data_IF_431144919300
#
_entry.id   IF_431144919300
#
_cell.length_a   1.000
_cell.length_b   1.000
_cell.length_c   1.000
_cell.angle_alpha   90.00
_cell.angle_beta   90.00
_cell.angle_gamma   90.00
#
_symmetry.space_group_name_H-M   'P 1'
#
loop_
_entity.id
_entity.type
_entity.pdbx_description
1 polymer ?
#
# COMPACT_ATOMS: atom_id res chain seq x y z
N UNK A 1 13.26 1.93 2.40
CA UNK A 1 11.65 1.92 1.50
C UNK A 1 10.79 2.46 1.87
N UNK A 2 10.45 2.81 0.97
CA UNK A 2 8.96 3.66 0.90
C UNK A 2 7.74 2.54 1.91
N UNK A 3 6.95 2.26 2.40
CA UNK A 3 5.74 1.51 2.32
C UNK A 3 4.78 1.58 1.32
N UNK A 4 4.98 0.70 1.13
CA UNK A 4 3.66 0.15 0.07
C UNK A 4 2.17 0.02 0.83
N UNK A 5 2.02 -0.47 1.65
CA UNK A 5 0.82 -0.80 2.30
C UNK A 5 0.06 0.08 1.91
N UNK A 6 -1.57 -0.14 2.08
CA UNK A 6 -2.57 0.71 2.26
C UNK A 6 -3.33 1.32 3.41
N UNK A 7 -3.69 2.58 3.41
CA UNK A 7 -3.82 2.66 5.11
C UNK A 7 -4.98 3.37 4.83
N UNK A 8 -5.94 3.42 6.33
CA UNK A 8 -7.07 4.03 5.95
C UNK A 8 -6.71 5.45 6.72
N UNK A 9 -7.60 6.53 6.10
CA UNK A 9 -7.63 8.28 7.06
C UNK A 9 -8.62 7.85 8.14
N UNK A 10 -7.41 8.14 9.57
CA UNK A 10 -9.04 8.64 10.65
C UNK A 10 -8.31 9.45 11.45
N UNK A 11 -9.06 11.01 11.44
CA UNK A 11 -8.50 11.99 12.52
C UNK A 11 -8.34 11.33 14.00
N UNK A 12 -7.48 12.02 14.68
CA UNK A 12 -7.19 11.77 15.63
C UNK A 12 -8.43 12.23 16.63
N UNK A 13 -9.17 13.16 16.48
CA UNK A 13 -10.44 13.00 17.36
C UNK A 13 -11.42 12.21 16.72
N UNK A 14 -11.37 11.24 16.16
CA UNK A 14 -12.22 10.12 15.63
C UNK A 14 -13.18 9.43 16.63
N UNK A 15 -11.80 8.81 17.57
CA UNK A 15 -12.67 7.94 18.46
C UNK A 15 -13.49 9.09 20.35
N UNK A 16 -13.39 10.56 19.79
CA UNK A 16 -13.85 11.47 20.90
C UNK A 16 -15.02 11.99 20.59
N UNK A 17 -14.98 12.19 19.14
CA UNK A 17 -16.69 12.78 18.55
C UNK A 17 -17.69 12.75 19.59
N UNK A 18 -18.60 12.81 19.54
CA UNK A 18 -19.78 12.84 20.27
C UNK A 18 -20.76 11.93 20.12
N UNK A 19 -21.03 11.88 18.48
CA UNK A 19 -21.36 10.49 17.91
C UNK A 19 -20.64 9.23 17.77
N UNK A 20 -19.36 9.00 17.98
CA UNK A 20 -18.78 7.77 17.87
C UNK A 20 -18.47 7.28 19.36
N UNK A 21 -18.20 8.44 20.69
CA UNK A 21 -17.62 7.59 21.88
C UNK A 21 -18.70 7.62 22.90
N UNK A 22 -20.15 7.47 22.42
CA UNK A 22 -21.29 6.77 22.62
C UNK A 22 -21.41 5.62 22.39
N UNK A 23 -20.91 4.69 21.23
CA UNK A 23 -20.90 3.53 20.28
C UNK A 23 -20.90 2.66 21.20
N UNK A 24 -21.49 0.96 21.49
CA UNK A 24 -20.05 -0.11 21.56
C UNK A 24 -19.10 -0.54 20.96
N UNK A 25 -18.38 -1.06 21.82
CA UNK A 25 -17.05 -1.60 20.98
C UNK A 25 -17.17 -2.41 19.86
N UNK A 26 -18.29 -2.81 19.84
CA UNK A 26 -18.67 -3.65 18.16
C UNK A 26 -18.99 -2.95 17.37
N UNK A 27 -19.57 -1.86 17.71
CA UNK A 27 -20.19 -0.76 16.45
C UNK A 27 -18.99 0.38 16.48
N UNK A 28 -17.67 0.55 16.79
CA UNK A 28 -17.48 1.38 16.84
C UNK A 28 -16.02 0.52 16.12
N UNK A 29 -15.85 -0.83 16.52
CA UNK A 29 -14.76 -1.73 15.45
C UNK A 29 -15.54 -1.87 13.93
N UNK A 30 -16.80 -2.30 13.85
CA UNK A 30 -17.81 -2.54 12.56
C UNK A 30 -17.30 -0.72 11.96
N UNK A 31 -17.32 0.20 12.58
CA UNK A 31 -17.10 1.42 11.46
C UNK A 31 -15.80 1.63 10.67
N UNK A 32 -14.83 1.26 12.27
CA UNK A 32 -13.70 1.27 11.57
C UNK A 32 -12.68 0.19 10.33
N UNK A 33 -13.74 -1.28 10.64
CA UNK A 33 -13.18 -1.92 9.22
C UNK A 33 -13.94 -1.92 8.32
N UNK A 34 -14.99 -1.60 8.48
CA UNK A 34 -16.22 -1.47 6.95
C UNK A 34 -15.36 0.01 6.31
N UNK A 35 -14.82 1.22 6.56
CA UNK A 35 -14.46 2.18 6.39
C UNK A 35 -12.47 1.58 5.82
N UNK A 36 -12.24 0.61 6.57
CA UNK A 36 -10.74 0.01 6.12
C UNK A 36 -11.32 -0.81 4.73
N UNK A 37 -12.12 -1.53 4.50
CA UNK A 37 -12.64 -2.49 3.60
C UNK A 37 -13.23 -1.70 2.35
N UNK A 38 -14.02 -0.69 2.51
CA UNK A 38 -14.16 -0.08 1.58
C UNK A 38 -13.13 0.53 0.84
N UNK A 39 -11.69 0.91 1.76
CA UNK A 39 -10.84 1.57 1.46
C UNK A 39 -10.15 0.70 0.05
N UNK A 40 -10.24 -0.70 0.42
CA UNK A 40 -9.66 -1.51 -0.34
C UNK A 40 -10.26 -2.11 -1.34
N UNK A 41 -11.29 -2.48 -1.29
CA UNK A 41 -11.99 -2.65 -2.37
C UNK A 41 -12.56 -1.17 -2.84
N UNK A 42 -12.43 -0.60 -2.98
CA UNK A 42 -12.79 0.75 -3.51
C UNK A 42 -14.71 0.82 -4.04
N UNK A 43 -15.07 0.45 -2.97
CA UNK A 43 -16.62 0.43 -2.82
C UNK A 43 -17.17 2.06 -2.33
N UNK A 44 -16.58 3.01 -2.18
CA UNK A 44 -17.07 4.26 -2.18
C UNK A 44 -18.04 4.30 -0.98
N UNK A 45 -17.33 3.39 0.19
CA UNK A 45 -18.52 3.13 1.65
C UNK A 45 -19.64 2.57 1.26
N UNK A 46 -19.90 1.69 -0.02
CA UNK A 46 -20.76 0.92 0.15
C UNK A 46 -20.35 -0.39 0.50
N UNK A 47 -21.63 -0.73 1.53
CA UNK A 47 -21.42 -1.99 2.22
C UNK A 47 -22.97 -2.95 1.63
N UNK A 48 -22.19 -4.15 0.87
CA UNK A 48 -23.53 -4.73 0.29
C UNK A 48 -24.02 -5.84 1.61
N UNK A 49 -25.66 -5.68 1.81
CA UNK A 49 -26.42 -6.42 2.62
C UNK A 49 -25.95 -7.72 3.49
N UNK A 50 -25.66 -8.63 2.35
CA UNK A 50 -25.22 -9.82 3.02
C UNK A 50 -23.65 -9.97 3.50
N UNK A 51 -23.12 -9.22 2.79
CA UNK A 51 -21.59 -9.05 3.29
C UNK A 51 -21.52 -8.43 4.60
N UNK A 52 -22.12 -7.07 4.67
CA UNK A 52 -22.29 -6.57 6.96
C UNK A 52 -22.86 -7.25 6.92
N UNK A 53 -24.04 -7.87 7.21
CA UNK A 53 -24.82 -8.89 8.06
C UNK A 53 -24.02 -10.05 8.77
N UNK A 54 -23.06 -10.45 7.52
CA UNK A 54 -22.19 -11.92 8.06
C UNK A 54 -21.51 -11.42 8.97
N UNK A 55 -20.91 -10.47 8.38
CA UNK A 55 -19.40 -9.89 9.40
C UNK A 55 -19.70 -8.94 10.37
N UNK A 56 -20.84 -8.21 10.99
CA UNK A 56 -20.96 -7.83 11.94
C UNK A 56 -22.49 -7.67 12.55
N UNK A 57 -22.75 -8.86 12.25
CA UNK A 57 -24.68 -8.36 12.53
C UNK A 57 -25.33 -7.20 12.68
N UNK A 58 -26.57 -7.36 12.36
CA UNK A 58 -27.87 -6.59 11.85
C UNK A 58 -27.73 -5.78 13.44
N UNK A 59 -27.76 -6.11 14.48
CA UNK A 59 -27.61 -5.14 15.87
C UNK A 59 -26.83 -3.93 15.91
N UNK A 60 -25.46 -4.52 15.17
CA UNK A 60 -24.73 -3.61 14.68
C UNK A 60 -24.70 -2.35 13.83
N UNK A 61 -25.40 -2.72 13.16
CA UNK A 61 -25.20 -2.26 11.52
C UNK A 61 -26.81 -1.14 12.09
N UNK A 62 -27.47 -1.37 13.12
CA UNK A 62 -28.22 -0.76 13.15
C UNK A 62 -28.50 0.53 14.44
N UNK A 63 -27.09 -0.04 15.26
CA UNK A 63 -26.97 1.07 15.80
C UNK A 63 -25.95 2.35 15.25
N UNK A 64 -25.15 1.77 14.50
CA UNK A 64 -24.05 3.08 13.58
C UNK A 64 -25.38 3.33 12.85
N UNK A 65 -26.62 2.74 12.64
CA UNK A 65 -27.38 3.54 11.87
C UNK A 65 -28.59 4.83 12.49
N UNK A 66 -28.70 4.64 13.95
CA UNK A 66 -29.51 5.10 14.45
C UNK A 66 -28.77 6.08 15.70
N UNK A 67 -27.32 5.84 15.21
CA UNK A 67 -26.59 7.23 16.75
C UNK A 67 -26.90 8.32 16.58
N UNK A 68 -27.53 8.85 16.05
CA UNK A 68 -27.35 10.63 15.27
C UNK A 68 -28.79 10.48 14.64
N UNK A 69 -29.69 11.60 14.65
CA UNK A 69 -30.87 11.97 13.96
C UNK A 69 -30.53 12.31 13.10
N UNK A 70 -29.68 13.08 12.64
CA UNK A 70 -29.50 14.06 10.83
C UNK A 70 -28.51 13.43 10.52
N UNK A 71 -27.45 12.96 11.06
CA UNK A 71 -26.25 12.35 9.82
C UNK A 71 -25.32 10.88 11.24
N UNK A 72 -26.70 9.80 10.58
CA UNK A 72 -25.61 8.87 11.24
C UNK A 72 -24.90 8.30 10.49
N UNK A 73 -23.64 7.17 11.38
CA UNK A 73 -22.80 6.52 10.53
C UNK A 73 -23.11 6.04 9.51
N UNK A 74 -24.34 5.18 9.43
CA UNK A 74 -24.35 4.33 8.62
C UNK A 74 -25.87 4.82 7.81
N UNK A 75 -25.92 4.70 6.47
CA UNK A 75 -27.34 5.15 5.56
C UNK A 75 -27.78 4.07 5.28
N UNK A 76 -29.29 3.21 5.62
CA UNK A 76 -29.73 2.24 5.00
C UNK A 76 -30.12 2.35 3.80
N UNK A 77 -29.85 2.02 2.64
CA UNK A 77 -30.19 1.27 1.52
C UNK A 77 -30.76 -0.09 0.93
N UNK A 78 -31.54 -0.48 -0.01
CA UNK A 78 -32.15 -1.43 -0.57
C UNK A 78 -31.63 -2.28 -0.05
N UNK A 79 -30.63 -2.25 -0.96
CA UNK A 79 -29.00 -3.24 -0.86
C UNK A 79 -27.74 -3.16 -0.15
N UNK A 80 -28.06 -2.73 0.83
CA UNK A 80 -26.91 -2.57 2.11
C UNK A 80 -27.04 -1.30 2.67
N UNK A 81 -25.68 -0.89 3.37
CA UNK A 81 -25.60 0.81 3.82
C UNK A 81 -24.73 0.95 3.19
N UNK A 82 -24.72 2.92 3.93
CA UNK A 82 -23.34 3.64 3.12
C UNK A 82 -22.72 4.11 4.00
N UNK A 83 -22.01 4.03 3.96
CA UNK A 83 -20.39 5.32 5.35
C UNK A 83 -20.97 6.45 5.16
N UNK A 84 -21.63 6.88 5.77
CA UNK A 84 -21.79 8.62 5.84
C UNK A 84 -20.78 9.03 5.37
N UNK A 85 -20.67 10.66 4.99
CA UNK A 85 -19.51 11.42 4.52
C UNK A 85 -18.33 10.57 4.12
N UNK A 86 -18.03 9.28 3.18
CA UNK A 86 -17.13 8.41 2.94
C UNK A 86 -16.48 9.43 2.09
N UNK A 87 -16.71 10.10 1.09
CA UNK A 87 -16.27 10.73 0.18
C UNK A 87 -15.63 11.99 0.45
N UNK A 88 -16.36 12.74 1.42
CA UNK A 88 -15.72 13.71 2.41
C UNK A 88 -14.18 13.37 2.87
N UNK A 89 -14.08 12.04 3.31
CA UNK A 89 -12.94 11.65 4.66
C UNK A 89 -11.97 11.21 4.09
N UNK A 90 -12.44 10.06 2.61
CA UNK A 90 -11.60 9.12 2.13
C UNK A 90 -11.06 9.35 0.46
N UNK A 91 -10.30 8.89 -0.08
CA UNK A 91 -10.10 9.12 -1.56
C UNK A 91 -11.12 8.09 -2.10
N UNK A 92 -12.15 8.64 -3.13
CA UNK A 92 -13.27 7.58 -3.73
C UNK A 92 -12.50 7.39 -4.61
N UNK A 93 -12.69 5.91 -5.29
CA UNK A 93 -12.49 5.43 -6.38
C UNK A 93 -12.29 6.00 -8.01
N UNK A 94 -13.21 6.66 -7.96
CA UNK A 94 -12.80 7.83 -9.28
C UNK A 94 -11.11 8.69 -8.80
N UNK A 95 -11.36 9.06 -7.65
CA UNK A 95 -9.76 9.27 -7.44
C UNK A 95 -8.35 8.92 -6.95
N UNK A 96 -9.15 7.93 -6.71
CA UNK A 96 -7.68 6.76 -7.00
C UNK A 96 -7.48 6.70 -8.37
N UNK A 97 -8.49 5.91 -9.24
CA UNK A 97 -8.25 6.00 -10.68
C UNK A 97 -7.55 6.61 -11.46
N UNK A 98 -8.17 8.23 -11.16
CA UNK A 98 -7.63 9.40 -11.50
C UNK A 98 -5.88 9.88 -11.15
N UNK A 99 -5.63 9.26 -10.15
CA UNK A 99 -4.30 9.41 -9.56
C UNK A 99 -3.38 8.22 -10.07
N UNK A 100 -4.02 7.05 -10.19
CA UNK A 100 -3.01 6.39 -10.87
C UNK A 100 -3.16 6.48 -12.17
N UNK A 101 -4.06 6.97 -12.83
CA UNK A 101 -3.99 6.79 -14.15
C UNK A 101 -3.16 7.96 -14.81
N UNK A 102 -2.52 8.95 -14.05
CA UNK A 102 -2.11 10.52 -13.56
C UNK A 102 -0.20 10.10 -13.64
N UNK A 103 -0.32 8.95 -12.77
CA UNK A 103 1.04 8.45 -11.80
C UNK A 103 1.56 7.84 -13.50
N UNK A 104 0.95 6.59 -13.66
CA UNK A 104 0.97 5.83 -15.12
C UNK A 104 1.55 7.06 -16.01
N UNK A 105 0.73 8.09 -16.86
CA UNK A 105 1.50 8.69 -16.92
C UNK A 105 2.44 9.30 -16.74
N UNK A 106 2.58 9.89 -16.19
CA UNK A 106 4.10 10.64 -15.53
C UNK A 106 4.85 9.71 -15.54
N UNK A 107 4.93 8.50 -15.29
CA UNK A 107 6.09 7.53 -15.42
C UNK A 107 6.76 7.00 -16.74
N UNK A 108 5.42 6.76 -17.71
CA UNK A 108 5.58 6.74 -19.44
C UNK A 108 6.23 7.95 -19.30
N UNK A 109 5.79 9.19 -19.81
CA UNK A 109 6.82 10.44 -19.92
C UNK A 109 8.28 10.62 -19.77
N UNK A 110 8.80 10.09 -17.83
CA UNK A 110 10.00 10.14 -17.61
C UNK A 110 10.54 8.63 -18.32
N UNK A 111 9.91 7.68 -18.33
CA UNK A 111 11.13 6.24 -19.22
C UNK A 111 11.20 6.51 -20.30
N UNK A 112 10.13 7.18 -21.48
CA UNK A 112 10.75 7.79 -22.59
C UNK A 112 11.85 8.92 -22.68
N UNK A 113 11.73 9.83 -21.52
CA UNK A 113 12.83 11.07 -21.70
C UNK A 113 14.29 10.56 -20.78
N UNK A 114 13.88 9.55 -20.29
CA UNK A 114 15.66 8.36 -19.79
C UNK A 114 15.57 8.03 -21.42
N UNK A 115 15.12 7.06 -21.67
CA UNK A 115 15.60 6.23 -22.89
C UNK A 115 16.52 6.90 -23.93
N UNK A 116 15.20 8.25 -24.40
CA UNK A 116 15.76 9.30 -25.18
C UNK A 116 17.21 9.55 -24.84
N UNK A 117 17.42 10.48 -23.67
CA UNK A 117 19.07 10.91 -23.38
C UNK A 117 19.75 9.95 -22.51
N UNK A 118 19.74 8.39 -22.45
CA UNK A 118 20.47 6.96 -22.76
C UNK A 118 20.91 6.95 -24.24
N UNK A 119 19.52 7.05 -24.99
CA UNK A 119 20.12 6.88 -26.98
C UNK A 119 21.31 8.12 -26.89
N UNK A 120 21.03 9.45 -26.81
CA UNK A 120 21.67 10.39 -26.52
C UNK A 120 22.96 10.34 -26.44
N UNK A 121 23.31 9.58 -25.40
CA UNK A 121 24.72 9.60 -24.56
C UNK A 121 25.94 8.36 -25.46
N UNK A 122 24.43 7.53 -25.79
CA UNK A 122 25.37 6.39 -26.41
C UNK A 122 26.06 6.50 -27.40
N UNK A 123 25.02 7.32 -28.57
CA UNK A 123 25.23 7.93 -29.60
C UNK A 123 26.54 8.81 -29.80
N UNK A 124 26.97 9.29 -28.64
CA UNK A 124 27.66 10.38 -28.41
C UNK A 124 29.11 9.86 -27.73
N UNK A 125 28.93 8.45 -27.37
CA UNK A 125 29.68 7.61 -26.88
C UNK A 125 30.75 7.06 -28.19
N UNK A 126 29.59 6.98 -28.59
CA UNK A 126 30.27 6.08 -30.31
C UNK A 126 30.75 6.76 -31.30
N UNK A 127 30.28 8.30 -31.32
CA UNK A 127 30.91 9.11 -32.29
C UNK A 127 32.45 9.26 -31.49
N UNK A 128 32.64 9.69 -30.45
CA UNK A 128 33.57 9.69 -29.73
C UNK A 128 34.84 8.64 -29.95
N UNK A 129 34.55 7.64 -29.74
CA UNK A 129 35.19 6.17 -30.11
C UNK A 129 35.61 6.48 -31.30
N UNK A 130 34.70 6.60 -31.71
CA UNK A 130 34.93 6.65 -33.69
C UNK A 130 35.81 7.63 -34.37
N UNK A 131 35.70 8.83 -33.57
CA UNK A 131 36.11 9.66 -33.60
C UNK A 131 38.03 9.77 -33.32
N UNK A 132 38.09 8.92 -31.85
CA UNK A 132 39.59 8.84 -31.67
C UNK A 132 40.37 7.38 -32.35
N UNK A 133 39.41 6.14 -32.66
CA UNK A 133 39.86 5.50 -33.60
C UNK A 133 40.65 6.14 -34.69
N UNK A 134 39.60 7.43 -35.28
CA UNK A 134 40.11 7.85 -36.85
C UNK A 134 41.57 8.47 -36.83
N UNK A 135 41.22 8.83 -35.18
CA UNK A 135 43.18 10.36 -35.51
C UNK A 135 43.94 8.80 -34.57
N UNK A 136 43.98 7.94 -34.32
CA UNK A 136 45.09 6.59 -33.97
C UNK A 136 45.52 6.29 -35.81
N UNK A 137 44.11 6.16 -36.16
CA UNK A 137 44.60 5.67 -37.85
C UNK A 137 45.58 6.38 -38.59
N UNK A 138 45.09 8.12 -38.57
CA UNK A 138 45.99 8.92 -39.33
C UNK A 138 46.91 9.26 -38.76
N UNK A 139 47.34 8.99 -37.22
CA UNK A 139 48.87 8.83 -36.30
C UNK A 139 49.64 7.64 -37.13
N UNK A 140 49.32 6.78 -37.24
CA UNK A 140 50.37 5.46 -37.83
C UNK A 140 50.22 5.82 -39.55
N UNK A 141 49.76 6.22 -39.91
CA UNK A 141 49.88 6.65 -41.63
C UNK A 141 50.62 7.62 -42.12
N UNK A 142 50.79 8.25 -41.39
CA UNK A 142 51.85 9.57 -41.78
C UNK A 142 53.27 9.29 -41.43
N UNK A 143 53.55 8.00 -41.21
CA UNK A 143 55.33 7.59 -41.03
C UNK A 143 55.67 7.25 -42.55
N UNK A 144 54.71 6.79 -43.39
CA UNK A 144 55.27 6.28 -44.91
C UNK A 144 54.01 6.51 -45.67
N UNK A 145 54.16 7.43 -46.77
CA UNK A 145 54.16 7.98 -48.48
C UNK A 145 54.06 9.01 -48.58
N UNK A 146 55.04 9.76 -49.09
CA UNK A 146 55.44 10.73 -49.36
C UNK A 146 55.02 11.00 -51.05
N UNK A 147 54.62 11.24 -51.62
CA UNK A 147 54.54 11.44 -53.54
C UNK A 147 53.24 10.54 -53.84
N UNK A 148 52.67 10.66 -54.80
CA UNK A 148 52.64 11.83 -56.19
C UNK A 148 51.52 12.10 -56.82
N UNK A 149 50.85 13.55 -56.78
CA UNK A 149 50.34 13.83 -57.66
C UNK A 149 48.90 13.25 -58.70
N UNK A 150 47.90 13.73 -58.84
CA UNK A 150 47.28 14.25 -60.03
C UNK A 150 45.85 14.62 -59.46
N UNK A 151 45.51 16.03 -60.25
CA UNK A 151 44.77 16.46 -61.03
C UNK A 151 43.24 16.43 -61.05
N UNK A 152 42.12 17.57 -60.68
CA UNK A 152 40.94 18.05 -61.50
C UNK A 152 39.45 17.43 -60.75
N UNK A 153 38.96 18.88 -60.48
CA UNK A 153 37.97 19.26 -60.78
C UNK A 153 36.22 18.62 -60.00
N UNK A 154 35.69 19.34 -59.02
CA UNK A 154 34.66 19.53 -59.34
C UNK A 154 34.18 20.38 -58.49
N UNK A 155 33.96 21.97 -58.70
CA UNK A 155 33.12 23.04 -58.31
C UNK A 155 31.38 22.72 -57.85
N UNK A 156 31.26 23.18 -56.52
CA UNK A 156 30.08 23.38 -56.47
C UNK A 156 29.53 24.90 -55.95
N UNK A 157 28.80 25.22 -56.68
CA UNK A 157 28.90 27.13 -56.05
C UNK A 157 28.13 27.35 -55.35
N UNK A 158 28.71 28.60 -54.60
CA UNK A 158 27.61 29.38 -53.31
C UNK A 158 26.53 29.92 -53.60
N UNK A 159 25.32 29.90 -53.65
CA UNK A 159 24.46 30.91 -53.28
C UNK A 159 24.13 31.50 -52.34
N UNK A 160 23.56 32.47 -51.73
CA UNK A 160 23.83 33.20 -50.59
C UNK A 160 22.32 34.04 -50.68
N UNK A 161 21.34 34.11 -49.26
CA UNK A 161 20.59 34.85 -48.59
C UNK A 161 19.33 35.05 -49.42
N UNK A 162 18.18 34.77 -48.48
CA UNK A 162 16.98 35.86 -48.48
C UNK A 162 16.59 35.97 -47.55
N UNK A 163 16.56 37.52 -46.61
CA UNK A 163 16.02 37.51 -45.66
C UNK A 163 13.98 38.02 -45.10
N UNK A 164 13.44 37.63 -44.72
CA UNK A 164 12.34 38.23 -44.35
C UNK A 164 12.10 39.01 -42.78
N UNK A 165 12.34 39.93 -42.64
CA UNK A 165 11.98 40.89 -41.15
C UNK A 165 10.04 40.85 -41.05
N UNK A 166 10.12 40.63 -39.83
CA UNK A 166 8.70 41.75 -39.66
C UNK A 166 9.03 42.30 -38.63
N UNK A 167 9.03 43.59 -38.39
CA UNK A 167 9.71 44.37 -37.38
C UNK A 167 8.79 44.71 -36.34
N UNK A 168 8.86 44.64 -35.15
CA UNK A 168 8.18 45.65 -33.97
C UNK A 168 6.85 46.09 -33.78
N UNK A 169 6.70 45.74 -32.49
CA UNK A 169 6.28 46.79 -31.39
C UNK A 169 6.11 46.82 -29.53
N UNK A 170 7.64 47.00 -29.16
CA UNK A 170 7.78 47.76 -28.25
C UNK A 170 6.73 48.73 -27.53
N UNK A 171 5.92 48.94 -26.52
CA UNK A 171 5.14 50.06 -25.58
C UNK A 171 5.88 49.55 -24.29
N UNK A 172 6.23 50.50 -23.54
CA UNK A 172 6.53 50.18 -22.15
C UNK A 172 5.19 51.21 -21.51
N UNK A 173 5.53 50.37 -20.29
CA UNK A 173 5.44 51.46 -18.42
C UNK A 173 4.03 51.25 -18.32
N UNK A 174 3.92 51.19 -17.06
CA UNK A 174 2.72 51.70 -15.53
C UNK A 174 1.83 50.36 -15.35
N UNK A 175 2.13 50.16 -14.41
CA UNK A 175 2.64 50.75 -12.87
C UNK A 175 1.01 51.05 -12.46
N UNK A 176 0.27 50.49 -11.54
CA UNK A 176 -0.40 50.62 -10.01
C UNK A 176 -1.03 49.67 -9.74
N UNK A 177 -0.44 49.85 -8.30
CA UNK A 177 -1.14 48.97 -7.00
C UNK A 177 -2.02 48.92 -6.63
N UNK A 178 -2.55 48.01 -6.06
CA UNK A 178 -4.07 47.87 -5.18
C UNK A 178 -4.07 46.60 -5.08
N UNK A 179 -3.39 46.21 -3.70
CA UNK A 179 -4.29 46.14 -2.42
C UNK A 179 -5.48 44.88 -2.43
N UNK A 180 -5.02 43.72 -1.95
CA UNK A 180 -5.30 43.62 -0.52
C UNK A 180 -4.86 42.88 0.20
N UNK A 181 -3.98 42.91 1.30
CA UNK A 181 -3.35 42.04 2.44
C UNK A 181 -4.16 41.87 3.77
N UNK A 182 -4.16 40.97 4.03
CA UNK A 182 -4.87 40.39 5.31
C UNK A 182 -3.63 39.26 5.76
N UNK A 183 -2.15 39.34 5.81
CA UNK A 183 -1.59 38.71 7.24
C UNK A 183 -2.37 39.35 8.32
N UNK A 184 -2.69 38.25 9.34
CA UNK A 184 -2.47 37.98 10.74
C UNK A 184 -0.95 37.49 11.21
N UNK A 185 -0.30 37.97 11.69
CA UNK A 185 0.77 37.70 12.38
C UNK A 185 0.87 36.49 13.24
N UNK A 186 1.91 35.67 14.00
CA UNK A 186 2.12 35.29 15.03
C UNK A 186 3.49 34.40 14.98
N UNK A 187 4.13 35.38 14.82
CA UNK A 187 5.95 35.08 15.10
C UNK A 187 5.96 34.18 16.39
N UNK A 188 7.05 33.03 16.66
CA UNK A 188 7.66 33.35 17.59
C UNK A 188 7.07 31.91 18.36
N UNK A 189 8.01 30.83 17.79
CA UNK A 189 8.14 29.73 18.84
C UNK A 189 9.70 28.94 18.22
N UNK A 190 10.87 28.97 19.43
CA UNK A 190 12.47 28.36 18.78
C UNK A 190 11.63 26.99 18.46
N UNK A 191 12.76 26.13 17.76
CA UNK A 191 12.61 24.88 17.03
C UNK A 191 12.64 24.00 18.50
N UNK A 192 11.93 23.33 18.31
CA UNK A 192 12.43 22.07 19.17
C UNK A 192 13.26 21.34 19.40
N UNK A 193 14.49 21.69 20.59
CA UNK A 193 15.29 20.52 20.87
C UNK A 193 15.07 19.33 20.44
N UNK A 194 15.93 18.70 19.49
CA UNK A 194 15.82 17.03 19.32
C UNK A 194 15.94 16.88 20.46
N UNK A 195 14.79 15.51 21.01
CA UNK A 195 14.44 14.70 21.83
C UNK A 195 14.84 13.66 21.20
N UNK A 196 16.02 13.15 21.31
CA UNK A 196 16.74 11.88 21.00
C UNK A 196 16.00 10.73 20.73
N UNK A 197 15.28 10.08 19.92
CA UNK A 197 14.57 9.00 20.17
C UNK A 197 15.25 7.99 20.54
N UNK A 198 14.88 7.22 21.65
CA UNK A 198 15.21 6.39 22.42
C UNK A 198 14.44 4.97 22.11
N UNK A 199 13.64 4.98 20.98
CA UNK A 199 12.70 3.60 20.46
C UNK A 199 13.07 3.17 19.48
N UNK A 200 14.43 2.89 18.89
CA UNK A 200 14.58 1.91 17.56
C UNK A 200 14.98 0.75 18.02
N UNK A 201 14.53 -0.22 17.56
CA UNK A 201 15.39 -1.80 17.55
C UNK A 201 14.71 -2.81 18.84
N UNK A 202 13.97 -3.36 18.10
CA UNK A 202 13.71 -4.94 18.16
C UNK A 202 13.26 -5.53 17.22
N UNK A 203 13.03 -5.34 15.95
CA UNK A 203 12.51 -6.14 14.70
C UNK A 203 12.80 -5.66 13.67
N UNK A 204 14.23 -5.04 13.56
CA UNK A 204 14.58 -4.53 12.47
C UNK A 204 15.89 -5.51 12.23
N UNK A 205 16.18 -6.31 11.30
CA UNK A 205 17.38 -7.50 10.96
C UNK A 205 18.68 -6.27 11.10
N UNK A 206 19.53 -6.43 11.77
CA UNK A 206 20.60 -5.09 11.92
C UNK A 206 21.41 -5.48 10.59
N UNK A 207 20.95 -3.92 10.08
CA UNK A 207 22.13 -3.96 8.87
C UNK A 207 23.53 -3.34 9.21
N UNK A 208 24.23 -4.50 8.90
CA UNK A 208 25.38 -4.58 9.05
C UNK A 208 26.16 -4.74 10.67
N UNK A 209 26.97 -5.15 10.98
CA UNK A 209 28.28 -5.29 12.04
C UNK A 209 29.01 -3.92 11.84
N UNK A 210 28.89 -2.70 12.80
CA UNK A 210 29.84 -1.91 12.66
C UNK A 210 31.24 -1.57 12.33
N UNK A 211 31.99 -3.29 12.20
CA UNK A 211 33.13 -3.84 11.79
C UNK A 211 33.08 -3.72 10.75
N UNK A 212 32.09 -4.14 9.83
CA UNK A 212 31.50 -4.73 8.36
C UNK A 212 30.52 -3.91 7.91
N UNK A 213 30.68 -3.06 7.39
CA UNK A 213 29.44 -2.20 6.85
C UNK A 213 29.68 -2.23 5.55
N UNK A 214 30.07 -2.85 4.89
CA UNK A 214 30.43 -3.35 3.23
C UNK A 214 29.74 -4.49 2.66
N UNK A 215 29.01 -5.43 3.28
CA UNK A 215 28.97 -6.68 3.34
C UNK A 215 29.69 -8.10 3.72
N UNK A 216 28.80 -8.51 4.53
CA UNK A 216 28.88 -9.98 5.09
C UNK A 216 30.43 -10.77 4.41
N UNK A 217 31.47 -10.52 4.96
CA UNK A 217 32.90 -11.67 4.63
C UNK A 217 32.60 -12.63 5.23
N UNK A 218 32.47 -13.97 4.74
CA UNK A 218 32.70 -14.77 5.77
C UNK A 218 33.46 -15.71 6.42
N UNK A 219 34.63 -15.26 6.17
CA UNK A 219 35.71 -15.98 6.95
C UNK A 219 36.63 -14.96 7.90
N UNK A 220 35.76 -14.41 8.70
CA UNK A 220 36.52 -13.57 9.83
C UNK A 220 35.48 -13.81 11.23
N UNK A 221 35.98 -14.53 12.21
CA UNK A 221 36.15 -14.73 13.52
C UNK A 221 35.20 -13.64 14.56
N UNK A 222 34.15 -12.80 13.74
CA UNK A 222 33.54 -11.43 14.29
C UNK A 222 32.58 -12.11 15.25
N UNK A 223 32.92 -12.44 16.93
CA UNK A 223 31.94 -12.73 17.64
C UNK A 223 30.19 -12.12 17.66
N UNK A 224 30.26 -10.53 17.17
CA UNK A 224 29.41 -10.08 17.23
C UNK A 224 28.22 -10.28 16.20
N UNK A 225 29.29 -10.52 14.62
CA UNK A 225 28.68 -11.61 13.31
C UNK A 225 27.91 -12.70 13.79
N UNK A 226 28.80 -13.59 14.90
CA UNK A 226 28.70 -15.00 15.12
C UNK A 226 26.76 -14.61 15.98
N UNK A 227 27.02 -13.82 16.94
CA UNK A 227 25.35 -13.69 17.58
C UNK A 227 24.36 -13.54 17.22
N UNK A 228 24.75 -12.72 15.64
CA UNK A 228 23.54 -12.19 15.18
C UNK A 228 23.45 -13.06 13.93
N UNK A 229 24.06 -14.28 13.64
CA UNK A 229 23.97 -15.04 12.68
C UNK A 229 22.90 -16.56 13.98
N UNK A 230 23.26 -16.21 15.22
CA UNK A 230 22.84 -17.83 15.97
C UNK A 230 21.05 -16.83 16.57
N UNK A 231 21.03 -15.37 16.24
CA UNK A 231 20.05 -14.84 16.84
C UNK A 231 18.92 -15.24 15.71
N UNK A 232 19.28 -15.02 13.70
CA UNK A 232 18.81 -14.85 12.71
C UNK A 232 18.17 -16.71 12.86
N UNK A 233 19.13 -17.44 13.25
CA UNK A 233 19.27 -18.85 12.90
C UNK A 233 17.55 -19.09 14.18
N UNK A 234 17.88 -18.81 15.08
CA UNK A 234 16.64 -19.13 16.18
C UNK A 234 15.60 -18.82 15.85
N UNK A 235 15.69 -17.35 15.01
CA UNK A 235 14.44 -16.68 14.52
C UNK A 235 13.29 -17.58 13.41
N UNK A 236 14.22 -18.14 12.68
CA UNK A 236 13.51 -18.81 11.33
C UNK A 236 13.32 -20.53 11.77
N UNK A 237 13.73 -21.13 13.05
CA UNK A 237 13.44 -22.27 14.07
C UNK A 237 12.31 -22.19 14.45
N UNK A 238 12.10 -20.80 15.15
CA UNK A 238 10.79 -20.23 15.88
C UNK A 238 10.00 -19.90 14.78
N UNK A 239 10.07 -19.43 13.88
CA UNK A 239 8.82 -19.02 12.70
C UNK A 239 8.86 -20.84 11.59
N UNK A 240 9.85 -21.90 12.01
CA UNK A 240 9.29 -23.00 11.22
C UNK A 240 8.92 -24.03 11.91
N UNK A 241 8.74 -23.83 13.27
CA UNK A 241 7.77 -24.77 14.14
C UNK A 241 6.80 -24.00 15.06
N UNK A 242 6.32 -22.46 14.13
CA UNK A 242 4.88 -21.91 14.31
C UNK A 242 4.26 -22.44 13.10
N UNK A 243 5.12 -22.52 11.81
CA UNK A 243 4.55 -23.03 10.72
C UNK A 243 4.14 -24.62 10.68
N UNK A 244 5.26 -25.87 11.30
CA UNK A 244 5.16 -26.91 11.51
C UNK A 244 3.29 -27.13 12.36
N UNK A 245 3.66 -25.80 13.43
CA UNK A 245 2.26 -26.71 14.49
C UNK A 245 0.88 -25.88 13.71
N UNK A 246 1.14 -25.12 12.52
CA UNK A 246 -0.28 -24.69 11.72
C UNK A 246 -0.58 -25.71 10.77
N UNK A 247 0.69 -26.06 10.49
CA UNK A 247 0.22 -27.95 9.18
C UNK A 247 -0.10 -29.20 9.96
N UNK A 248 0.46 -29.20 11.50
CA UNK A 248 -0.82 -29.76 12.12
C UNK A 248 -1.73 -29.57 12.56
N UNK A 249 -2.25 -28.23 12.71
CA UNK A 249 -4.02 -28.00 12.85
C UNK A 249 -4.71 -28.51 12.31
N UNK A 250 -3.68 -27.71 10.68
CA UNK A 250 -4.78 -28.23 9.47
C UNK A 250 -5.08 -29.85 9.39
N UNK A 251 -3.98 -30.07 9.41
CA UNK A 251 -4.32 -31.38 9.00
C UNK A 251 -5.22 -32.32 9.76
N UNK A 252 -5.28 -32.24 11.31
CA UNK A 252 -5.95 -32.38 12.08
C UNK A 252 -7.92 -32.14 11.79
N UNK A 253 -7.46 -30.83 11.80
CA UNK A 253 -8.70 -30.46 11.02
C UNK A 253 -9.44 -31.24 9.81
N UNK A 254 -8.79 -31.05 8.96
CA UNK A 254 -8.53 -31.87 7.70
C UNK A 254 -9.52 -33.74 8.16
N UNK A 255 -8.34 -34.26 8.86
CA UNK A 255 -8.62 -35.23 9.42
C UNK A 255 -10.19 -35.74 10.50
N UNK A 256 -10.45 -34.80 11.18
CA UNK A 256 -11.88 -34.31 12.02
C UNK A 256 -12.90 -34.33 10.52
N UNK A 257 -12.97 -33.71 9.60
CA UNK A 257 -13.45 -33.38 8.39
C UNK A 257 -14.33 -34.93 7.79
N UNK A 258 -12.93 -35.93 7.37
CA UNK A 258 -12.70 -37.05 7.34
C UNK A 258 -13.80 -38.29 8.11
N UNK A 259 -13.94 -37.83 9.63
CA UNK A 259 -14.32 -38.60 10.62
C UNK A 259 -16.00 -38.46 10.78
N UNK A 260 -15.97 -37.25 10.40
CA UNK A 260 -17.65 -36.90 10.25
C UNK A 260 -18.59 -38.15 10.26
N UNK A 261 -18.80 -38.94 10.59
CA UNK A 261 -20.02 -40.06 10.04
C UNK A 261 -21.50 -39.17 9.66
N UNK A 262 -21.37 -37.71 8.93
CA UNK A 262 -22.29 -37.11 7.86
C UNK A 262 -22.19 -36.57 7.27
N UNK A 263 -22.23 -36.94 6.24
CA UNK A 263 -21.75 -35.94 5.05
C UNK A 263 -21.38 -34.94 4.97
N UNK A 264 -21.45 -33.68 5.61
CA UNK A 264 -21.21 -31.96 5.69
C UNK A 264 -20.05 -31.73 4.09
N UNK A 265 -21.36 -30.49 3.26
CA UNK A 265 -20.39 -29.53 2.99
C UNK A 265 -19.11 -29.07 3.28
N UNK A 266 -18.01 -29.01 2.64
CA UNK A 266 -16.26 -28.81 2.81
C UNK A 266 -16.78 -27.22 3.77
N UNK A 267 -17.95 -26.72 4.23
CA UNK A 267 -18.29 -25.48 5.24
C UNK A 267 -17.97 -25.67 6.17
N UNK A 268 -18.01 -27.10 6.98
CA UNK A 268 -18.25 -27.46 8.15
C UNK A 268 -19.66 -27.06 8.99
N UNK A 269 -20.59 -27.08 7.86
CA UNK A 269 -22.11 -26.37 8.32
C UNK A 269 -22.93 -27.24 8.14
N UNK A 270 -23.90 -28.02 8.92
CA UNK A 270 -25.08 -29.24 8.63
C UNK A 270 -26.68 -28.01 8.30
N UNK A 271 -26.86 -28.39 7.48
CA UNK A 271 -28.35 -28.14 7.20
C UNK A 271 -29.69 -28.68 8.30
N UNK A 272 -30.53 -27.97 9.22
CA UNK A 272 -31.20 -28.75 9.94
C UNK A 272 -32.27 -27.90 9.62
N UNK A 273 -33.48 -28.83 8.72
CA UNK A 273 -34.84 -28.65 8.40
C UNK A 273 -35.82 -28.55 9.63
N UNK A 274 -36.06 -27.62 10.06
CA UNK A 274 -37.41 -27.29 11.48
C UNK A 274 -36.93 -26.21 12.01
N UNK A 275 -37.76 -25.62 13.00
CA UNK A 275 -38.03 -24.26 13.24
C UNK A 275 -36.46 -23.78 14.70
N UNK A 276 -36.25 -23.27 14.21
CA UNK A 276 -35.53 -22.49 15.67
C UNK A 276 -35.68 -23.29 17.32
N UNK A 277 -35.35 -23.92 18.03
CA UNK A 277 -36.24 -24.21 19.16
C UNK A 277 -36.12 -22.96 19.84
N UNK A 278 -35.11 -22.01 19.79
CA UNK A 278 -35.54 -20.34 20.48
C UNK A 278 -36.08 -19.45 19.86
N UNK A 279 -36.37 -19.62 18.72
CA UNK A 279 -37.24 -18.91 17.48
C UNK A 279 -38.08 -19.77 16.51
N UNK A 280 -39.30 -20.13 17.38
CA UNK A 280 -40.20 -20.89 16.19
C UNK A 280 -40.11 -20.36 14.91
N UNK A 281 -40.43 -18.80 14.21
CA UNK A 281 -40.46 -18.41 13.29
C UNK A 281 -39.41 -18.46 12.14
N UNK A 282 -38.50 -18.84 12.45
CA UNK A 282 -37.19 -19.11 11.92
C UNK A 282 -37.07 -20.58 10.91
N UNK A 283 -37.85 -20.76 10.26
CA UNK A 283 -37.69 -21.78 9.31
C UNK A 283 -36.44 -21.99 8.94
N UNK A 284 -35.62 -23.07 9.12
CA UNK A 284 -34.29 -23.38 8.87
C UNK A 284 -33.08 -23.41 9.53
N UNK A 285 -32.02 -23.49 9.42
CA UNK A 285 -31.00 -23.33 10.30
C UNK A 285 -29.83 -23.84 9.71
N UNK A 286 -28.37 -22.92 9.37
CA UNK A 286 -27.58 -23.89 9.23
C UNK A 286 -26.38 -23.45 10.56
N UNK A 287 -26.47 -24.98 11.21
CA UNK A 287 -25.93 -24.89 12.14
C UNK A 287 -24.35 -25.80 12.24
N UNK A 288 -23.70 -25.36 12.67
CA UNK A 288 -22.29 -25.98 13.15
C UNK A 288 -21.69 -26.85 13.49
N UNK A 289 -21.50 -28.25 12.61
CA UNK A 289 -21.35 -29.18 12.99
C UNK A 289 -20.90 -30.05 14.42
N UNK A 290 -21.90 -30.18 15.08
CA UNK A 290 -22.02 -30.64 16.51
C UNK A 290 -20.56 -32.02 17.01
N UNK A 291 -19.82 -32.06 15.58
CA UNK A 291 -18.69 -33.32 15.73
C UNK A 291 -17.45 -31.92 15.39
N UNK A 292 -17.72 -30.73 15.44
CA UNK A 292 -16.05 -29.48 15.35
C UNK A 292 -15.78 -29.81 17.29
N UNK A 293 -14.68 -30.32 17.06
CA UNK A 293 -14.38 -30.43 18.40
C UNK A 293 -14.03 -29.10 19.02
N UNK A 294 -13.57 -28.87 18.61
CA UNK A 294 -13.14 -27.22 19.01
C UNK A 294 -14.68 -26.42 19.39
N UNK A 295 -15.93 -26.75 19.32
CA UNK A 295 -16.99 -26.11 19.68
C UNK A 295 -17.06 -26.46 20.92
N UNK A 296 -17.24 -28.31 20.64
CA UNK A 296 -17.64 -28.89 22.15
C UNK A 296 -16.49 -28.48 22.99
N UNK A 297 -15.47 -28.22 23.11
CA UNK A 297 -14.20 -27.95 24.07
C UNK A 297 -14.53 -26.59 24.50
N UNK A 298 -15.11 -25.22 23.85
CA UNK A 298 -15.80 -24.13 24.26
C UNK A 298 -16.24 -24.36 24.74
N UNK A 299 -17.42 -25.04 24.37
CA UNK A 299 -19.08 -25.35 25.21
C UNK A 299 -18.53 -26.08 26.69
N UNK A 300 -17.80 -27.18 26.67
CA UNK A 300 -17.55 -27.64 27.66
C UNK A 300 -16.41 -26.86 28.85
N UNK A 301 -16.08 -25.69 28.23
CA UNK A 301 -15.15 -24.66 29.22
C UNK A 301 -15.95 -23.82 29.71
N UNK A 302 -16.97 -23.39 28.73
CA UNK A 302 -17.99 -22.28 29.06
C UNK A 302 -18.81 -22.84 29.99
N UNK A 303 -19.45 -24.66 30.05
CA UNK A 303 -20.18 -24.87 30.89
C UNK A 303 -19.79 -25.44 32.31
N UNK A 304 -18.80 -24.89 32.36
CA UNK A 304 -17.70 -25.46 33.22
C UNK A 304 -17.24 -24.43 34.61
N UNK A 305 -17.07 -23.23 34.10
CA UNK A 305 -17.06 -22.14 34.33
C UNK A 305 -18.47 -21.57 34.63
N UNK A 306 -19.53 -22.00 34.16
CA UNK A 306 -21.39 -21.81 35.08
C UNK A 306 -21.51 -22.34 36.25
N UNK A 307 -21.12 -23.64 35.68
CA UNK A 307 -21.40 -24.49 37.22
C UNK A 307 -20.41 -24.79 38.44
N UNK A 308 -19.44 -23.91 38.53
CA UNK A 308 -18.86 -23.84 39.25
C UNK A 308 -18.84 -22.59 40.43
N UNK A 309 -19.69 -21.96 40.32
CA UNK A 309 -20.20 -20.63 40.78
C UNK A 309 -21.13 -21.13 41.60
N UNK A 310 -21.93 -22.02 42.23
CA UNK A 310 -22.85 -21.58 43.25
C UNK A 310 -22.39 -22.67 44.35
#
# INVERSE_FOLDING_TARGET
MADERLYGKFTLEFPRNSKIAILSDAAFRCLVEATLYSRDELTDGFLARRYAVARWSLEVLQELATNHDEKPSLIECDKGWYIHDYAEHQDTKAEVEARRERNKRAGQRGGQASARQRAKHAAQQVAEQLAEHHAEQVGEQVGERSTERTVNDFQPETETETETETSLLVTSGGGVASRNAHARNGADAPPPQEIRDSRKTANEPPAACRKHPAGWNHDEACTACGRLRKHAEAQRDTEAEIERQRARERAEWERGIHRCPIPCPDSGMIFRPGPHPDDPKRDSLYVRCPHDRRALDQLLHEHQLTVGGQ
#
